data_IF_707744260155
#
_entry.id   IF_707744260155
#
_cell.length_a   1.000
_cell.length_b   1.000
_cell.length_c   1.000
_cell.angle_alpha   90.00
_cell.angle_beta   90.00
_cell.angle_gamma   90.00
#
_symmetry.space_group_name_H-M   'P 1'
#
loop_
_entity.id
_entity.type
_entity.pdbx_description
1 polymer ?
#
# COMPACT_ATOMS: atom_id res chain seq x y z
N UNK A 1 -11.30 -16.65 13.30
CA UNK A 1 -11.67 -16.16 12.39
C UNK A 1 -10.37 -15.22 11.81
N UNK A 2 -9.37 -15.51 11.03
CA UNK A 2 -8.48 -15.09 11.08
C UNK A 2 -8.65 -14.29 9.56
N UNK A 3 -9.18 -13.09 8.73
CA UNK A 3 -9.30 -12.37 8.15
C UNK A 3 -8.31 -11.91 7.48
N UNK A 4 -7.71 -12.63 6.98
CA UNK A 4 -6.15 -11.91 6.68
C UNK A 4 -6.53 -11.44 5.54
N UNK A 5 -7.21 -10.02 5.11
CA UNK A 5 -7.41 -9.42 3.39
C UNK A 5 -5.84 -8.71 3.01
N UNK A 6 -5.80 -9.55 1.99
CA UNK A 6 -4.29 -9.32 1.04
C UNK A 6 -4.96 -7.56 0.30
N UNK A 7 -4.25 -6.47 0.61
CA UNK A 7 -4.25 -5.21 0.02
C UNK A 7 -3.37 -5.54 -1.18
N UNK A 8 -3.65 -5.03 -2.55
CA UNK A 8 -2.76 -4.44 -3.11
C UNK A 8 -3.49 -3.21 -3.59
N UNK A 9 -2.21 -2.12 -3.85
CA UNK A 9 -2.22 -0.65 -4.20
C UNK A 9 -0.88 -0.01 -4.22
N UNK A 10 -0.87 1.02 -4.81
CA UNK A 10 0.29 2.10 -4.74
C UNK A 10 0.50 2.86 -3.20
N UNK A 11 1.45 2.92 -2.43
CA UNK A 11 1.62 3.68 -1.58
C UNK A 11 1.82 4.84 -2.05
N UNK A 12 1.25 5.61 -1.24
CA UNK A 12 1.34 7.52 -1.60
C UNK A 12 1.98 8.30 -0.70
N UNK A 13 1.93 8.01 0.58
CA UNK A 13 2.37 8.07 1.91
C UNK A 13 2.44 7.37 3.35
N UNK A 14 3.75 7.38 3.48
CA UNK A 14 3.66 7.34 4.74
C UNK A 14 4.10 7.95 6.18
N UNK A 15 3.09 7.53 7.09
CA UNK A 15 2.97 8.45 8.10
C UNK A 15 3.95 7.66 9.11
N UNK A 16 3.97 8.14 10.13
CA UNK A 16 4.85 7.75 11.53
C UNK A 16 3.90 6.43 12.35
N UNK A 17 2.68 6.23 12.20
CA UNK A 17 2.06 5.21 12.67
C UNK A 17 1.02 4.64 11.48
N UNK A 18 0.65 5.52 9.97
CA UNK A 18 0.08 4.65 9.36
C UNK A 18 0.68 5.40 8.10
N UNK A 19 -0.20 4.22 6.87
CA UNK A 19 0.41 4.51 5.45
C UNK A 19 -1.07 4.60 4.90
N UNK A 20 -1.08 5.85 3.89
CA UNK A 20 -1.90 5.55 2.49
C UNK A 20 -1.47 5.09 1.28
N UNK A 21 -2.53 3.73 1.08
CA UNK A 21 -2.63 3.25 -0.09
C UNK A 21 -3.66 3.66 -1.00
N UNK A 22 -3.49 3.72 -2.32
CA UNK A 22 -4.39 4.15 -3.35
C UNK A 22 -4.54 2.64 -4.27
N UNK A 23 -5.74 2.06 -4.08
CA UNK A 23 -5.76 0.66 -4.40
C UNK A 23 -7.12 1.21 -6.06
N UNK A 24 -7.08 0.63 -6.79
CA UNK A 24 -8.42 0.81 -7.97
C UNK A 24 -9.82 1.49 -7.14
N UNK A 25 -10.37 0.91 -6.32
CA UNK A 25 -11.32 1.63 -6.00
C UNK A 25 -11.27 2.87 -5.11
N UNK A 26 -10.33 3.23 -4.13
CA UNK A 26 -10.54 4.01 -3.15
C UNK A 26 -9.12 4.41 -2.54
N UNK A 27 -8.77 5.25 -1.80
CA UNK A 27 -7.63 5.78 -1.44
C UNK A 27 -8.01 5.04 -0.16
N UNK A 28 -7.07 4.02 0.60
CA UNK A 28 -6.79 3.26 1.51
C UNK A 28 -5.98 4.06 2.63
N UNK A 29 -6.85 4.13 3.97
CA UNK A 29 -5.48 4.61 4.94
C UNK A 29 -5.21 3.47 6.34
N UNK A 30 -4.47 3.16 6.34
CA UNK A 30 -3.82 1.92 7.26
C UNK A 30 -3.20 2.12 8.37
N UNK A 31 -3.13 1.79 9.47
CA UNK A 31 -2.50 1.90 10.62
C UNK A 31 -1.22 0.29 10.72
N UNK A 32 0.19 0.65 10.90
CA UNK A 32 1.28 0.28 10.40
C UNK A 32 1.46 -0.83 11.47
N UNK A 33 0.45 -1.11 12.36
CA UNK A 33 0.22 -1.68 13.58
C UNK A 33 -1.02 -3.20 13.24
N UNK A 34 -1.86 -3.27 12.39
CA UNK A 34 -2.70 -3.72 11.79
C UNK A 34 -2.39 -4.79 10.89
N UNK A 35 -0.85 -3.95 10.50
CA UNK A 35 -0.21 -4.88 8.94
C UNK A 35 0.77 -5.61 9.67
N UNK A 36 0.48 -6.78 9.72
CA UNK A 36 1.20 -7.94 9.71
C UNK A 36 2.46 -8.07 8.43
N UNK A 37 2.16 -8.22 7.32
CA UNK A 37 3.70 -8.19 6.48
C UNK A 37 2.60 -7.34 5.07
N UNK A 38 3.88 -6.33 4.88
CA UNK A 38 4.02 -5.22 3.68
C UNK A 38 4.83 -5.79 3.24
N UNK A 39 4.95 -5.72 1.78
CA UNK A 39 6.11 -6.10 0.45
C UNK A 39 6.04 -4.67 -0.32
N UNK A 40 6.58 -4.06 -0.42
CA UNK A 40 6.52 -3.35 -1.27
C UNK A 40 7.41 -3.46 -2.49
N UNK A 41 7.05 -3.24 -3.70
CA UNK A 41 7.68 -3.36 -4.83
C UNK A 41 7.81 -2.25 -5.09
N UNK A 42 8.97 -1.81 -5.29
CA UNK A 42 9.53 -0.58 -5.81
C UNK A 42 10.05 -0.46 -7.66
N UNK A 43 9.81 -1.60 -8.24
CA UNK A 43 10.09 -2.26 -9.45
C UNK A 43 8.66 -1.60 -10.00
N UNK A 44 7.76 -2.24 -9.54
CA UNK A 44 6.27 -2.36 -10.25
C UNK A 44 6.12 -0.10 -10.01
N UNK A 45 6.28 0.25 -9.27
CA UNK A 45 6.09 1.45 -9.07
C UNK A 45 7.20 2.57 -9.97
N UNK A 46 8.55 2.11 -9.79
CA UNK A 46 9.58 2.83 -11.05
C UNK A 46 9.33 2.68 -12.20
N UNK A 47 8.30 1.53 -12.72
CA UNK A 47 7.99 1.24 -14.31
C UNK A 47 6.91 1.77 -14.76
N UNK A 48 5.94 2.20 -13.47
CA UNK A 48 4.84 3.27 -13.69
C UNK A 48 5.34 5.20 -13.72
N UNK A 49 6.21 5.25 -13.41
CA UNK A 49 6.87 6.82 -13.26
C UNK A 49 7.22 7.15 -14.77
N UNK A 50 7.95 5.96 -15.40
CA UNK A 50 8.53 5.70 -16.76
C UNK A 50 8.13 5.92 -18.00
N UNK A 51 6.75 5.99 -18.11
CA UNK A 51 5.78 6.10 -18.98
C UNK A 51 5.11 7.43 -19.06
N UNK A 52 5.65 8.77 -18.49
CA UNK A 52 4.79 9.88 -18.47
C UNK A 52 5.92 10.43 -19.90
#
# INVERSE_FOLDING_TARGET
MNNLRKIKGTLLEVLESEISVKTEGETLLLELSNIEKCRLDLEDQLNKKKNE
#
